data_IF_448302575349
#
_entry.id   IF_448302575349
#
_cell.length_a   1.000
_cell.length_b   1.000
_cell.length_c   1.000
_cell.angle_alpha   90.00
_cell.angle_beta   90.00
_cell.angle_gamma   90.00
#
_symmetry.space_group_name_H-M   'P 1'
#
loop_
_entity.id
_entity.type
_entity.pdbx_description
1 polymer ?
#
# COMPACT_ATOMS: atom_id res chain seq x y z
N UNK A 1 15.43 6.86 -7.42
CA UNK A 1 13.59 7.45 -7.07
C UNK A 1 13.62 8.36 -5.80
N UNK A 2 12.98 9.29 -5.89
CA UNK A 2 12.96 10.00 -4.33
C UNK A 2 11.65 9.50 -3.62
N UNK A 3 12.13 10.37 -1.96
CA UNK A 3 10.54 9.75 -1.17
C UNK A 3 9.49 10.86 -1.88
N UNK A 4 8.76 10.28 -1.15
CA UNK A 4 7.07 10.49 -1.65
C UNK A 4 6.42 11.71 -0.83
N UNK A 5 6.12 12.98 -1.22
CA UNK A 5 5.43 14.09 -0.55
C UNK A 5 4.19 13.33 0.18
N UNK A 6 4.54 13.59 1.55
CA UNK A 6 3.47 12.85 2.33
C UNK A 6 2.24 14.05 2.72
N UNK A 7 0.93 13.36 2.64
CA UNK A 7 0.07 13.74 2.11
C UNK A 7 -1.23 12.99 3.28
N UNK A 8 -1.79 14.34 3.87
CA UNK A 8 -3.14 13.79 4.67
C UNK A 8 -4.23 14.22 3.81
N UNK A 9 -5.24 13.82 4.49
CA UNK A 9 -6.91 13.73 4.04
C UNK A 9 -6.98 15.24 4.46
N UNK A 10 -7.26 16.25 3.69
CA UNK A 10 -7.94 17.64 3.11
C UNK A 10 -9.07 17.82 2.58
N UNK A 11 -9.58 18.45 3.69
CA UNK A 11 -11.24 18.56 3.87
C UNK A 11 -11.30 20.12 2.82
N UNK A 12 -11.75 19.91 1.95
CA UNK A 12 -12.21 21.31 0.68
C UNK A 12 -13.76 21.82 1.26
N UNK A 13 -14.07 21.41 1.78
CA UNK A 13 -15.51 22.07 2.42
C UNK A 13 -15.88 21.61 3.97
N UNK A 14 -15.67 22.05 5.06
CA UNK A 14 -16.15 21.41 6.41
C UNK A 14 -17.50 21.26 6.50
N UNK A 15 -18.65 21.82 5.43
CA UNK A 15 -20.24 22.06 5.79
C UNK A 15 -20.49 20.49 5.19
N UNK A 16 -19.87 19.78 4.51
CA UNK A 16 -19.77 18.05 4.12
C UNK A 16 -19.56 17.38 4.86
N UNK A 17 -19.14 17.52 6.09
CA UNK A 17 -18.66 16.71 7.03
C UNK A 17 -19.97 16.35 8.21
N UNK A 18 -20.54 15.12 8.67
CA UNK A 18 -21.50 15.06 9.93
C UNK A 18 -20.86 15.06 11.36
N UNK A 19 -20.02 16.82 11.19
CA UNK A 19 -19.93 16.66 12.62
C UNK A 19 -20.84 17.61 13.30
N UNK A 20 -21.28 17.35 14.05
CA UNK A 20 -22.60 18.13 15.08
C UNK A 20 -21.82 18.77 15.89
N UNK A 21 -21.68 20.07 14.63
CA UNK A 21 -21.53 21.63 15.21
C UNK A 21 -21.85 22.07 16.63
N UNK A 22 -22.63 21.63 17.04
CA UNK A 22 -23.86 21.76 18.30
C UNK A 22 -23.22 21.60 19.90
N UNK A 23 -21.98 20.47 19.78
CA UNK A 23 -21.26 20.02 20.81
C UNK A 23 -19.95 20.50 20.47
N UNK A 24 -20.09 22.03 21.08
CA UNK A 24 -18.78 22.80 21.24
C UNK A 24 -18.33 22.33 23.05
N UNK A 25 -18.08 21.19 22.13
CA UNK A 25 -16.76 20.59 24.29
C UNK A 25 -16.32 20.30 24.32
N UNK A 26 -15.34 21.58 24.97
CA UNK A 26 -14.25 21.65 25.61
C UNK A 26 -13.28 20.32 25.55
N UNK A 27 -11.97 20.34 25.88
CA UNK A 27 -11.37 19.29 25.59
C UNK A 27 -11.52 17.87 26.90
N UNK A 28 -11.88 18.87 27.77
CA UNK A 28 -12.02 18.16 29.45
C UNK A 28 -13.64 17.13 29.04
N UNK A 29 -14.12 17.39 27.99
CA UNK A 29 -15.47 16.55 28.05
C UNK A 29 -15.41 15.89 27.46
N UNK A 30 -14.51 15.50 26.20
CA UNK A 30 -14.06 14.15 25.43
C UNK A 30 -14.01 12.86 25.76
N UNK A 31 -13.72 12.85 27.24
CA UNK A 31 -13.34 11.92 28.32
C UNK A 31 -14.17 10.34 28.08
N UNK A 32 -15.43 10.83 27.59
CA UNK A 32 -16.27 9.52 27.12
C UNK A 32 -16.94 9.08 25.88
N UNK A 33 -16.44 9.82 24.81
CA UNK A 33 -16.80 9.40 23.50
C UNK A 33 -15.67 8.83 22.70
N UNK A 34 -16.07 7.60 22.23
CA UNK A 34 -14.99 6.66 21.14
C UNK A 34 -14.66 7.38 19.79
N UNK A 35 -15.31 7.82 19.54
CA UNK A 35 -15.41 8.49 18.24
C UNK A 35 -14.88 9.64 17.57
N UNK A 36 -14.11 10.63 18.16
CA UNK A 36 -13.67 12.23 18.03
C UNK A 36 -13.52 12.42 17.02
N UNK A 37 -13.72 13.01 15.55
CA UNK A 37 -13.38 13.45 14.27
C UNK A 37 -13.27 14.75 14.81
N UNK A 38 -11.90 15.05 14.22
CA UNK A 38 -11.78 16.36 14.33
C UNK A 38 -11.04 17.36 13.26
N UNK A 39 -11.03 18.71 13.17
CA UNK A 39 -10.56 19.37 11.89
C UNK A 39 -9.46 20.26 12.65
N UNK A 40 -8.48 19.98 12.34
CA UNK A 40 -7.18 21.05 11.96
C UNK A 40 -6.84 21.94 11.01
N UNK A 41 -7.22 23.35 11.40
CA UNK A 41 -6.61 24.23 10.88
C UNK A 41 -5.56 24.38 10.85
N UNK A 42 -4.59 24.95 9.39
CA UNK A 42 -3.25 25.24 9.76
C UNK A 42 -2.89 26.80 9.02
N UNK A 43 -2.06 27.32 9.69
CA UNK A 43 -1.65 28.65 9.18
C UNK A 43 -1.83 28.69 7.69
N UNK A 44 -2.05 28.21 6.90
CA UNK A 44 -2.27 27.63 5.39
C UNK A 44 -3.60 27.74 4.86
N UNK A 45 -4.26 27.93 5.55
CA UNK A 45 -5.62 28.01 4.97
C UNK A 45 -6.31 26.42 4.98
N UNK A 46 -5.48 25.62 5.41
CA UNK A 46 -5.80 24.12 4.79
C UNK A 46 -6.17 23.59 6.16
N UNK A 47 -7.29 22.88 5.72
CA UNK A 47 -8.60 22.01 6.66
C UNK A 47 -8.42 20.30 6.68
N UNK A 48 -7.42 19.55 7.72
CA UNK A 48 -7.18 18.34 7.82
C UNK A 48 -8.43 17.81 8.55
N UNK A 49 -8.69 16.38 8.23
CA UNK A 49 -9.33 15.66 9.43
C UNK A 49 -8.06 15.09 9.82
N UNK A 50 -8.60 15.08 11.05
CA UNK A 50 -8.12 14.09 11.82
C UNK A 50 -8.85 13.58 13.23
N UNK A 51 -8.47 12.74 14.22
CA UNK A 51 -9.14 12.43 15.34
C UNK A 51 -8.28 12.64 17.04
N UNK A 52 -9.34 12.40 17.65
CA UNK A 52 -8.42 12.50 18.97
C UNK A 52 -8.05 10.79 19.53
N UNK A 53 -7.11 10.79 20.02
CA UNK A 53 -6.32 9.74 20.89
C UNK A 53 -6.05 9.74 21.69
N UNK A 54 -6.30 9.16 23.37
CA UNK A 54 -5.55 9.43 24.52
C UNK A 54 -4.50 8.17 24.04
N UNK A 55 -3.51 8.55 24.50
CA UNK A 55 -2.14 7.61 24.74
C UNK A 55 -2.67 6.71 26.03
N UNK A 56 -2.31 5.37 26.18
CA UNK A 56 -2.78 4.97 27.29
C UNK A 56 -0.77 4.76 28.25
N UNK A 57 -0.35 5.62 27.63
CA UNK A 57 1.01 5.36 28.35
C UNK A 57 1.31 6.86 28.46
N UNK A 58 1.08 7.85 28.49
CA UNK A 58 1.29 9.37 28.52
C UNK A 58 -0.03 9.99 29.16
N UNK A 59 -1.12 9.11 29.16
CA UNK A 59 -2.34 9.59 29.38
C UNK A 59 -2.71 11.03 28.72
N UNK A 60 -1.96 11.37 27.87
CA UNK A 60 -2.12 12.94 26.97
C UNK A 60 -3.36 12.61 26.01
N UNK A 61 -3.85 13.55 25.43
CA UNK A 61 -4.63 13.68 24.66
C UNK A 61 -4.13 14.30 23.35
N UNK A 62 -4.02 13.18 22.06
CA UNK A 62 -3.25 13.52 21.43
C UNK A 62 -4.00 13.71 19.61
N UNK A 63 -4.02 14.73 18.99
CA UNK A 63 -4.88 14.50 17.53
C UNK A 63 -3.60 14.40 16.68
N UNK A 64 -4.23 13.29 16.13
CA UNK A 64 -3.76 12.58 14.91
C UNK A 64 -4.37 12.68 13.52
N UNK A 65 -3.60 13.51 12.75
CA UNK A 65 -4.60 13.59 11.21
C UNK A 65 -4.45 12.26 10.43
N UNK A 66 -5.24 12.10 9.33
CA UNK A 66 -5.45 10.93 8.68
C UNK A 66 -4.84 11.02 7.67
N UNK A 67 -3.45 10.19 7.71
CA UNK A 67 -2.84 9.87 6.43
C UNK A 67 -3.48 9.27 5.34
N UNK A 68 -3.53 9.35 4.05
CA UNK A 68 -3.71 8.97 3.03
C UNK A 68 -3.14 7.57 2.96
N UNK A 69 -4.02 6.46 3.30
CA UNK A 69 -3.31 5.12 3.65
C UNK A 69 -2.65 4.84 2.78
N UNK A 70 -2.99 4.57 1.18
CA UNK A 70 -2.49 4.27 0.16
C UNK A 70 -0.95 4.58 -0.53
N UNK A 71 -1.09 5.98 0.30
CA UNK A 71 0.70 6.61 0.04
C UNK A 71 1.33 6.17 1.18
N UNK A 72 1.08 6.00 2.58
CA UNK A 72 1.99 5.23 3.48
C UNK A 72 2.51 4.08 3.17
N UNK A 73 1.19 3.01 2.67
CA UNK A 73 1.69 1.61 2.11
C UNK A 73 3.15 1.56 0.71
N UNK A 74 2.52 2.71 0.12
CA UNK A 74 3.61 2.93 -0.74
C UNK A 74 4.90 3.63 -0.11
N UNK A 75 5.09 4.37 0.68
CA UNK A 75 6.34 4.77 1.06
C UNK A 75 7.06 3.61 1.94
N UNK A 76 6.23 2.94 2.66
CA UNK A 76 7.14 2.10 3.52
C UNK A 76 7.18 0.80 2.39
N UNK A 77 6.88 0.52 1.61
CA UNK A 77 7.63 -0.39 0.50
C UNK A 77 8.53 -0.27 0.20
N UNK A 78 8.50 1.58 -0.53
CA UNK A 78 10.03 2.29 -1.05
C UNK A 78 11.04 1.91 0.49
N UNK A 79 11.17 2.28 1.40
CA UNK A 79 12.02 2.16 2.38
C UNK A 79 12.70 0.98 2.45
N UNK A 80 11.14 -0.47 2.75
CA UNK A 80 11.93 -1.33 3.15
C UNK A 80 12.91 -1.70 1.23
N UNK A 81 12.14 -1.54 0.30
CA UNK A 81 13.11 -1.44 -1.03
C UNK A 81 14.49 -1.29 -0.80
N UNK A 82 14.68 0.03 -0.43
CA UNK A 82 15.95 0.68 0.00
C UNK A 82 17.03 0.11 0.56
N UNK A 83 15.95 -0.34 2.16
CA UNK A 83 16.86 -1.14 3.08
C UNK A 83 17.68 -2.74 2.38
N UNK A 84 16.81 -3.04 2.17
CA UNK A 84 17.22 -4.50 1.49
C UNK A 84 18.19 -3.99 0.25
N UNK A 85 17.61 -2.97 -0.88
CA UNK A 85 18.75 -2.71 -2.07
C UNK A 85 20.36 -2.64 -1.45
N UNK A 86 19.87 -1.78 -0.09
CA UNK A 86 21.34 -1.58 0.78
C UNK A 86 21.86 -2.82 0.90
N UNK A 87 21.58 -3.76 1.32
CA UNK A 87 22.36 -4.98 2.32
C UNK A 87 21.98 -6.28 1.00
N UNK A 88 21.85 -6.22 -0.18
CA UNK A 88 21.49 -7.29 -1.24
C UNK A 88 23.35 -7.66 -1.84
N UNK A 89 23.83 -6.21 -1.86
CA UNK A 89 25.78 -6.54 -2.53
C UNK A 89 26.30 -7.59 -1.55
N UNK A 90 26.16 -6.40 0.03
CA UNK A 90 27.11 -7.00 0.89
C UNK A 90 26.38 -8.44 1.47
N UNK A 91 25.57 -8.85 1.36
CA UNK A 91 24.45 -10.77 1.34
C UNK A 91 25.28 -11.58 0.20
N UNK A 92 25.49 -11.26 -1.20
CA UNK A 92 26.00 -11.81 -2.19
C UNK A 92 27.32 -11.47 -1.81
N UNK A 93 27.66 -10.90 -1.68
CA UNK A 93 29.79 -10.90 -1.45
C UNK A 93 29.84 -11.79 -0.22
N UNK A 94 29.53 -11.58 0.79
CA UNK A 94 29.85 -12.85 2.04
C UNK A 94 29.08 -14.20 1.31
N UNK A 95 28.70 -14.15 0.74
CA UNK A 95 27.99 -15.22 0.48
C UNK A 95 28.99 -15.97 -0.85
N UNK A 96 29.28 -15.32 -1.06
CA UNK A 96 30.23 -15.66 -2.70
C UNK A 96 31.91 -15.95 -2.13
N UNK A 97 32.05 -15.13 -0.71
CA UNK A 97 33.27 -15.66 -0.16
C UNK A 97 33.10 -16.76 1.16
N UNK A 98 31.97 -16.90 1.43
CA UNK A 98 31.84 -18.33 2.42
C UNK A 98 32.78 -19.58 2.34
N UNK A 99 33.16 -20.39 1.15
CA UNK A 99 34.34 -20.68 0.67
C UNK A 99 35.46 -20.55 1.32
N UNK A 100 36.05 -19.35 1.37
CA UNK A 100 36.94 -18.56 2.04
C UNK A 100 37.38 -18.56 3.45
N UNK A 101 36.79 -19.18 3.98
CA UNK A 101 37.05 -18.80 5.78
C UNK A 101 36.21 -17.72 6.23
N UNK A 102 35.14 -17.05 5.70
CA UNK A 102 34.20 -16.13 5.71
C UNK A 102 32.79 -17.53 6.49
N UNK A 103 32.41 -16.65 7.65
CA UNK A 103 31.00 -16.85 8.11
C UNK A 103 30.07 -16.66 7.43
N UNK A 104 29.10 -17.70 6.97
CA UNK A 104 27.91 -17.81 6.34
C UNK A 104 26.87 -16.51 6.91
N UNK A 105 26.19 -15.59 6.66
CA UNK A 105 25.69 -14.52 6.63
C UNK A 105 24.31 -14.63 6.99
N UNK A 106 23.67 -15.72 7.97
CA UNK A 106 22.58 -15.69 8.08
C UNK A 106 21.36 -14.46 8.25
N UNK A 107 21.83 -13.51 9.52
CA UNK A 107 21.31 -12.53 9.96
C UNK A 107 21.02 -11.50 8.66
N UNK A 108 22.13 -11.69 7.96
CA UNK A 108 21.65 -10.36 6.78
C UNK A 108 20.82 -11.19 5.18
N UNK A 109 20.95 -12.87 5.55
CA UNK A 109 19.47 -13.26 4.48
C UNK A 109 18.57 -12.73 4.73
N UNK A 110 18.50 -13.33 6.76
CA UNK A 110 17.20 -12.83 6.74
C UNK A 110 16.52 -11.48 6.74
N UNK A 111 17.40 -10.56 6.94
CA UNK A 111 17.07 -9.25 7.12
C UNK A 111 16.73 -9.02 5.52
N UNK A 112 17.68 -9.40 4.87
CA UNK A 112 17.52 -9.03 3.51
C UNK A 112 16.00 -9.43 2.72
N UNK A 113 15.96 -10.79 2.95
CA UNK A 113 14.65 -11.78 2.75
C UNK A 113 13.29 -10.66 2.87
N UNK A 114 13.02 -10.57 4.54
CA UNK A 114 12.54 -10.03 5.11
C UNK A 114 11.96 -8.51 4.76
N UNK A 115 13.10 -7.77 4.45
CA UNK A 115 12.59 -6.30 3.78
C UNK A 115 12.25 -6.32 2.46
N UNK A 116 12.37 -7.53 1.68
CA UNK A 116 12.24 -7.37 0.42
C UNK A 116 11.11 -7.64 0.41
N UNK A 117 10.60 -8.80 1.02
CA UNK A 117 8.92 -9.50 0.77
C UNK A 117 8.36 -8.76 1.22
N UNK A 118 8.30 -7.99 2.52
CA UNK A 118 7.97 -6.72 3.32
C UNK A 118 7.17 -5.54 1.96
N UNK A 119 8.13 -5.17 1.30
CA UNK A 119 8.29 -4.00 0.33
C UNK A 119 7.06 -4.43 -0.58
N UNK A 120 7.49 -5.98 -1.33
CA UNK A 120 6.30 -6.22 -2.17
C UNK A 120 5.22 -6.43 -1.58
N UNK A 121 4.64 -6.96 -0.11
CA UNK A 121 3.47 -7.05 0.21
C UNK A 121 2.81 -5.12 0.45
N UNK A 122 3.58 -4.52 0.70
CA UNK A 122 3.10 -2.81 1.30
C UNK A 122 2.83 -2.38 -0.33
N UNK A 123 3.29 -2.79 -1.18
CA UNK A 123 3.02 -1.91 -2.63
C UNK A 123 1.60 -2.48 -3.13
N UNK A 124 1.49 -4.13 -2.86
CA UNK A 124 0.45 -4.10 -3.09
C UNK A 124 -0.82 -4.08 -2.46
N UNK A 125 -0.32 -3.67 -1.00
CA UNK A 125 -1.48 -3.07 -0.07
C UNK A 125 -1.54 -1.85 -0.48
N UNK A 126 -0.75 -1.38 -0.82
CA UNK A 126 -0.86 0.29 -1.36
C UNK A 126 -1.87 0.23 -2.47
N UNK A 127 -1.95 -0.37 -3.51
CA UNK A 127 -2.27 -0.95 -4.54
C UNK A 127 -3.99 -0.84 -4.32
N UNK A 128 -4.02 -2.02 -3.49
CA UNK A 128 -5.23 -2.36 -3.27
C UNK A 128 -6.23 -1.67 -2.40
N UNK A 129 -5.22 -0.41 -1.73
CA UNK A 129 -6.11 0.52 -0.62
C UNK A 129 -6.57 1.54 -1.59
N UNK A 130 -5.58 2.04 -2.33
CA UNK A 130 -6.20 2.90 -3.83
C UNK A 130 -7.33 2.04 -4.27
N UNK A 131 -7.40 1.10 -4.89
CA UNK A 131 -8.61 0.32 -5.62
C UNK A 131 -10.21 1.07 -5.07
N UNK A 132 -9.87 0.61 -3.43
CA UNK A 132 -10.89 0.31 -2.11
C UNK A 132 -11.15 2.14 -2.30
N UNK A 133 -10.32 2.69 -2.05
CA UNK A 133 -10.35 4.47 -2.03
C UNK A 133 -11.22 4.96 -3.55
N UNK A 134 -11.25 4.56 -4.28
CA UNK A 134 -11.84 5.07 -5.75
C UNK A 134 -13.24 4.21 -5.57
N UNK A 135 -13.19 3.21 -5.46
CA UNK A 135 -14.51 2.36 -5.57
C UNK A 135 -15.47 2.86 -4.38
N UNK A 136 -15.16 3.46 -3.31
CA UNK A 136 -15.91 3.75 -1.93
C UNK A 136 -16.68 5.13 -2.41
N UNK A 137 -15.51 6.24 -2.98
CA UNK A 137 -16.05 7.36 -3.06
C UNK A 137 -16.93 7.24 -4.52
N UNK A 138 -16.72 6.50 -5.60
CA UNK A 138 -17.28 6.09 -6.87
C UNK A 138 -19.02 6.00 -6.46
N UNK A 139 -18.89 5.29 -5.68
CA UNK A 139 -20.26 4.82 -5.29
C UNK A 139 -20.89 4.26 -6.20
N UNK A 140 -19.80 2.97 -7.42
CA UNK A 140 -20.13 2.19 -8.44
C UNK A 140 -20.51 1.12 -8.14
N UNK A 141 -21.84 0.20 -8.66
CA UNK A 141 -22.26 -0.28 -8.83
C UNK A 141 -21.40 -1.79 -9.91
N UNK A 142 -20.78 -3.08 -9.92
CA UNK A 142 -20.06 -3.72 -10.48
C UNK A 142 -20.90 -4.80 -10.51
N UNK A 143 -21.51 -5.02 -12.00
CA UNK A 143 -22.47 -6.18 -12.90
C UNK A 143 -21.43 -7.20 -13.18
N UNK A 144 -21.52 -8.76 -13.13
CA UNK A 144 -20.91 -9.57 -13.74
C UNK A 144 -22.32 -10.29 -14.36
N UNK A 145 -22.04 -10.18 -15.86
CA UNK A 145 -23.11 -11.29 -16.32
C UNK A 145 -22.66 -12.18 -16.90
N UNK A 146 -23.72 -13.65 -16.07
CA UNK A 146 -23.58 -14.65 -16.86
C UNK A 146 -24.43 -14.81 -17.70
N UNK A 147 -24.15 -16.69 -18.23
CA UNK A 147 -25.13 -16.95 -19.17
C UNK A 147 -26.90 -17.20 -18.34
N UNK A 148 -26.63 -17.22 -17.31
CA UNK A 148 -27.84 -17.59 -16.36
C UNK A 148 -28.43 -16.56 -15.52
N UNK A 149 -27.31 -15.51 -14.85
CA UNK A 149 -28.26 -14.80 -14.16
C UNK A 149 -26.89 -13.28 -14.34
N UNK A 150 -27.55 -12.05 -13.71
CA UNK A 150 -26.81 -10.89 -13.70
C UNK A 150 -26.75 -10.40 -12.24
N UNK A 151 -25.69 -10.40 -11.79
CA UNK A 151 -24.91 -10.46 -10.57
C UNK A 151 -24.71 -8.84 -10.04
N UNK A 152 -24.87 -7.97 -9.07
CA UNK A 152 -24.79 -6.75 -8.62
C UNK A 152 -24.24 -6.81 -7.05
N UNK A 153 -22.74 -5.68 -7.62
CA UNK A 153 -22.40 -5.65 -6.35
C UNK A 153 -22.35 -4.20 -6.17
N UNK A 154 -22.80 -3.68 -4.93
CA UNK A 154 -22.74 -2.31 -4.48
C UNK A 154 -21.21 -2.31 -4.32
N UNK A 155 -20.70 -0.90 -3.76
CA UNK A 155 -19.13 -0.35 -3.28
C UNK A 155 -18.62 -1.00 -2.40
N UNK A 156 -19.34 -1.35 -1.23
CA UNK A 156 -19.33 -2.29 -0.23
C UNK A 156 -18.48 -3.64 -0.23
N UNK A 157 -20.06 -4.20 -1.46
CA UNK A 157 -19.66 -5.56 -1.62
C UNK A 157 -18.52 -5.62 -2.66
N UNK A 158 -17.97 -4.59 -3.55
CA UNK A 158 -17.28 -4.58 -5.00
C UNK A 158 -15.97 -4.41 -3.85
N UNK A 159 -16.02 -3.71 -3.10
CA UNK A 159 -14.22 -4.00 -1.88
C UNK A 159 -13.90 -5.68 -1.41
N UNK A 160 -15.34 -6.14 -0.82
CA UNK A 160 -14.78 -6.99 0.14
C UNK A 160 -15.12 -8.40 -0.95
N UNK A 161 -15.56 -8.71 -1.91
CA UNK A 161 -16.53 -9.67 -2.50
C UNK A 161 -15.30 -9.89 -4.17
N UNK A 162 -15.34 -8.96 -4.82
CA UNK A 162 -14.42 -8.62 -5.79
C UNK A 162 -13.19 -8.46 -5.78
N UNK A 163 -12.26 -10.04 -6.81
CA UNK A 163 -10.74 -10.31 -6.47
C UNK A 163 -10.19 -8.78 -6.86
N UNK A 164 -8.79 -8.81 -6.43
CA UNK A 164 -7.63 -7.55 -6.45
C UNK A 164 -7.60 -7.28 -8.02
N UNK A 165 -7.32 -8.32 -8.92
CA UNK A 165 -6.82 -8.10 -10.54
C UNK A 165 -7.98 -7.59 -10.97
N UNK A 166 -9.37 -8.02 -11.25
CA UNK A 166 -10.58 -7.57 -11.45
C UNK A 166 -11.18 -6.29 -10.90
N UNK A 167 -11.05 -5.78 -9.80
CA UNK A 167 -11.13 -4.03 -9.33
C UNK A 167 -9.76 -3.29 -9.65
N UNK A 168 -8.72 -3.47 -10.09
CA UNK A 168 -7.98 -2.95 -10.72
C UNK A 168 -8.08 -2.59 -11.86
N UNK A 169 -8.14 -3.84 -13.17
CA UNK A 169 -8.04 -3.54 -14.58
C UNK A 169 -9.97 -3.71 -15.11
N UNK A 170 -10.90 -3.86 -14.04
CA UNK A 170 -12.37 -3.87 -14.98
C UNK A 170 -13.04 -2.92 -13.65
N UNK A 171 -12.80 -2.89 -12.61
CA UNK A 171 -14.00 -1.94 -11.89
C UNK A 171 -12.89 -0.74 -11.39
N UNK A 172 -12.29 -0.31 -11.79
CA UNK A 172 -11.48 0.89 -11.24
C UNK A 172 -11.41 2.01 -12.53
N UNK A 173 -11.27 1.21 -14.14
CA UNK A 173 -11.57 1.92 -15.09
C UNK A 173 -12.86 1.98 -15.89
N UNK A 174 -13.59 1.33 -15.28
CA UNK A 174 -15.24 1.09 -15.59
C UNK A 174 -15.59 2.42 -14.26
N UNK A 175 -15.57 2.40 -13.15
CA UNK A 175 -15.78 4.00 -11.74
C UNK A 175 -15.47 5.09 -12.62
N UNK A 176 -13.91 5.22 -13.12
CA UNK A 176 -13.05 6.68 -13.56
C UNK A 176 -13.60 6.41 -15.26
N UNK A 177 -14.34 6.14 -16.25
CA UNK A 177 -14.03 5.76 -17.44
C UNK A 177 -12.99 6.10 -18.32
N UNK A 178 -12.12 5.81 -17.56
CA UNK A 178 -10.72 5.78 -17.62
C UNK A 178 -10.16 4.46 -17.98
N UNK A 179 -9.78 3.98 -19.02
CA UNK A 179 -9.09 2.44 -19.73
C UNK A 179 -7.38 2.79 -19.93
N UNK A 180 -6.39 2.20 -19.26
CA UNK A 180 -5.33 1.89 -19.69
C UNK A 180 -4.95 1.65 -20.72
N UNK A 181 -4.02 1.79 -21.59
CA UNK A 181 -3.64 1.13 -22.95
C UNK A 181 -3.13 -0.23 -22.93
N UNK A 182 -3.77 -1.10 -23.61
CA UNK A 182 -3.32 -2.78 -23.53
C UNK A 182 -2.49 -3.06 -23.48
N UNK A 183 -1.16 -2.41 -23.72
CA UNK A 183 0.25 -2.81 -24.10
C UNK A 183 0.94 -1.52 -22.83
N UNK A 184 0.35 -1.08 -21.31
CA UNK A 184 0.94 -0.38 -20.81
C UNK A 184 1.88 -1.33 -19.89
N UNK A 185 3.05 -0.77 -19.98
CA UNK A 185 4.28 -1.29 -19.26
C UNK A 185 3.85 -1.75 -17.24
N UNK A 186 2.86 -0.81 -17.21
CA UNK A 186 2.26 -0.51 -15.94
C UNK A 186 1.57 -2.07 -15.81
N UNK A 187 0.63 -2.31 -16.67
CA UNK A 187 -0.50 -2.90 -16.48
C UNK A 187 0.21 -4.68 -15.95
N UNK A 188 1.46 -5.14 -16.92
CA UNK A 188 2.07 -6.10 -17.02
C UNK A 188 3.07 -6.26 -15.88
N UNK A 189 3.67 -5.00 -15.08
CA UNK A 189 3.94 -5.05 -14.27
C UNK A 189 3.41 -5.19 -12.69
N UNK A 190 2.28 -4.82 -12.64
CA UNK A 190 1.77 -4.87 -11.90
C UNK A 190 0.75 -6.51 -11.59
N UNK A 191 0.43 -6.34 -12.85
CA UNK A 191 0.59 -8.33 -13.02
C UNK A 191 1.31 -8.90 -12.12
N UNK A 192 2.75 -8.70 -12.59
CA UNK A 192 3.68 -9.83 -12.15
C UNK A 192 3.80 -9.36 -10.51
N UNK A 193 3.56 -7.97 -10.20
CA UNK A 193 3.73 -8.33 -8.18
C UNK A 193 2.61 -8.81 -7.79
N UNK A 194 1.24 -8.82 -8.35
CA UNK A 194 0.16 -9.41 -7.86
C UNK A 194 0.86 -10.84 -7.92
N UNK A 195 1.16 -11.56 -8.61
CA UNK A 195 1.28 -13.33 -9.03
C UNK A 195 2.46 -13.53 -7.90
N UNK A 196 3.27 -12.17 -7.70
CA UNK A 196 4.32 -12.62 -6.79
C UNK A 196 3.88 -12.62 -5.50
N UNK A 197 3.10 -11.45 -5.11
CA UNK A 197 2.76 -11.68 -3.68
C UNK A 197 2.05 -12.87 -3.36
N UNK A 198 1.10 -13.40 -4.36
CA UNK A 198 0.38 -14.71 -4.23
C UNK A 198 1.49 -15.82 -3.85
N UNK A 199 2.17 -15.71 -4.56
CA UNK A 199 2.79 -16.70 -4.03
C UNK A 199 3.71 -16.75 -2.64
N UNK A 200 4.12 -15.38 -2.26
CA UNK A 200 4.78 -15.02 -0.97
C UNK A 200 3.73 -15.28 0.00
N UNK A 201 2.30 -15.23 0.15
CA UNK A 201 1.39 -14.92 0.79
C UNK A 201 0.48 -16.54 1.44
N UNK A 202 0.84 -17.66 -0.08
CA UNK A 202 -0.21 -18.35 -0.24
C UNK A 202 1.23 -19.38 -0.22
N UNK A 203 2.14 -19.66 0.57
CA UNK A 203 3.32 -20.52 0.53
C UNK A 203 2.46 -21.55 1.15
N UNK A 204 2.63 -22.98 -0.12
CA UNK A 204 1.63 -24.02 -0.04
C UNK A 204 3.08 -25.09 1.44
N UNK A 205 2.32 -25.09 2.39
CA UNK A 205 3.13 -26.28 3.26
C UNK A 205 3.51 -27.85 2.41
N UNK A 206 4.50 -27.81 1.43
CA UNK A 206 4.75 -29.18 0.84
C UNK A 206 5.07 -29.84 2.22
N UNK A 207 4.56 -31.43 2.34
CA UNK A 207 5.14 -32.41 2.95
C UNK A 207 6.89 -31.89 3.00
N UNK A 208 7.18 -32.34 4.47
CA UNK A 208 9.40 -32.40 4.32
C UNK A 208 10.23 -32.89 3.00
N UNK A 209 9.55 -33.25 1.72
CA UNK A 209 10.04 -33.62 0.69
C UNK A 209 10.71 -32.67 -0.30
N UNK A 210 11.75 -33.35 -1.23
CA UNK A 210 12.85 -32.48 -1.95
C UNK A 210 11.57 -31.56 -2.96
N UNK A 211 10.23 -31.43 -3.01
CA UNK A 211 9.24 -30.66 -3.43
C UNK A 211 9.71 -29.40 -3.12
N UNK A 212 9.35 -29.50 -1.37
CA UNK A 212 9.56 -28.33 -0.56
C UNK A 212 10.57 -27.58 -0.59
N UNK A 213 12.00 -27.97 -0.82
CA UNK A 213 13.44 -27.35 -1.04
C UNK A 213 13.16 -26.41 -2.48
N UNK A 214 12.87 -27.10 -3.62
CA UNK A 214 12.65 -27.11 -4.80
C UNK A 214 12.04 -25.84 -4.82
N UNK A 215 10.34 -25.46 -4.35
CA UNK A 215 9.69 -24.39 -4.10
C UNK A 215 10.37 -23.03 -3.72
N UNK A 216 10.98 -23.37 -2.34
CA UNK A 216 11.44 -22.35 -1.04
C UNK A 216 12.67 -21.52 -2.57
N UNK A 217 13.63 -22.57 -2.74
CA UNK A 217 14.71 -22.08 -3.58
C UNK A 217 14.13 -20.97 -4.99
N UNK A 218 13.07 -21.63 -5.97
CA UNK A 218 12.77 -20.81 -6.49
C UNK A 218 11.79 -19.41 -6.37
N UNK A 219 11.29 -19.21 -4.83
CA UNK A 219 10.57 -18.32 -4.38
C UNK A 219 11.72 -17.15 -4.03
N UNK A 220 13.04 -18.31 -3.26
CA UNK A 220 14.61 -17.04 -3.13
C UNK A 220 15.04 -16.62 -4.56
N UNK A 221 14.93 -17.54 -5.09
CA UNK A 221 15.84 -16.56 -6.67
C UNK A 221 14.37 -15.81 -7.18
N UNK A 222 13.04 -15.61 -6.57
CA UNK A 222 12.35 -14.45 -7.36
C UNK A 222 12.44 -13.29 -6.52
N UNK A 223 12.62 -13.55 -5.28
CA UNK A 223 13.36 -12.14 -4.29
C UNK A 223 14.92 -11.63 -4.93
N UNK A 224 15.74 -12.10 -4.95
CA UNK A 224 16.65 -12.05 -5.20
C UNK A 224 16.77 -11.27 -6.79
N UNK A 225 16.10 -11.87 -7.76
CA UNK A 225 16.00 -11.25 -9.11
C UNK A 225 14.80 -10.45 -9.39
N UNK A 226 13.78 -10.24 -8.22
CA UNK A 226 12.87 -9.02 -8.81
C UNK A 226 13.19 -8.04 -8.82
N UNK A 227 12.37 -7.06 -9.97
CA UNK A 227 12.32 -6.07 -10.24
C UNK A 227 11.72 -4.73 -9.68
N UNK A 228 12.47 -4.32 -8.21
CA UNK A 228 11.49 -3.90 -7.60
C UNK A 228 11.21 -2.05 -7.97
N UNK A 229 12.52 -1.98 -8.22
CA UNK A 229 12.45 -0.20 -8.96
C UNK A 229 11.31 0.07 -9.77
N UNK A 230 11.41 -1.08 -11.09
CA UNK A 230 10.44 -0.89 -12.17
C UNK A 230 9.02 -1.40 -11.33
N UNK A 231 8.55 -2.33 -10.28
CA UNK A 231 7.70 -2.32 -9.85
C UNK A 231 6.81 -1.51 -8.96
N UNK A 232 8.18 -0.43 -8.42
CA UNK A 232 7.33 1.03 -7.42
C UNK A 232 7.22 1.97 -8.82
N UNK A 233 7.71 1.78 -9.62
CA UNK A 233 7.66 3.22 -10.71
C UNK A 233 6.28 2.89 -11.24
N UNK A 234 6.46 1.63 -12.05
CA UNK A 234 4.90 0.96 -12.75
C UNK A 234 3.57 1.39 -11.75
N UNK A 235 3.51 1.42 -10.31
CA UNK A 235 2.90 1.12 -9.77
C UNK A 235 2.14 2.83 -9.46
N UNK A 236 3.44 3.32 -9.31
CA UNK A 236 3.25 4.71 -8.90
C UNK A 236 2.72 5.41 -10.46
N UNK A 237 2.74 4.76 -11.60
CA UNK A 237 2.33 5.51 -12.86
C UNK A 237 1.40 4.64 -12.72
N UNK A 238 0.46 3.59 -12.74
CA UNK A 238 -0.73 2.98 -12.27
C UNK A 238 -1.75 3.75 -11.74
N UNK A 239 -1.70 4.13 -10.57
CA UNK A 239 -2.10 5.66 -9.57
C UNK A 239 -2.41 6.84 -10.18
N UNK A 240 -0.80 7.23 -10.69
CA UNK A 240 -0.87 8.62 -11.57
C UNK A 240 -1.82 8.82 -12.58
N UNK A 241 -2.21 7.49 -13.04
CA UNK A 241 -2.73 7.48 -14.46
C UNK A 241 -4.14 7.99 -13.74
N UNK A 242 -4.66 6.84 -12.76
CA UNK A 242 -6.32 7.57 -12.53
C UNK A 242 -6.27 8.60 -11.58
N UNK A 243 -5.39 8.90 -10.66
CA UNK A 243 -5.53 10.31 -10.34
C UNK A 243 -4.19 11.13 -10.65
N UNK A 244 -4.00 11.67 -11.23
CA UNK A 244 -3.34 12.81 -11.63
C UNK A 244 -2.98 13.28 -10.05
N UNK A 245 -1.17 13.52 -10.42
CA UNK A 245 -0.31 13.35 -9.07
C UNK A 245 -0.52 12.95 -7.85
N UNK A 246 -0.62 11.76 -7.83
CA UNK A 246 -1.18 10.97 -6.56
C UNK A 246 -0.17 10.43 -5.85
N UNK A 247 0.75 10.33 -6.52
CA UNK A 247 1.97 9.96 -5.78
C UNK A 247 3.00 11.08 -6.82
N UNK A 248 3.66 12.04 -5.77
CA UNK A 248 4.59 12.88 -6.55
C UNK A 248 5.76 12.73 -5.17
N UNK A 249 6.85 13.10 -6.17
CA UNK A 249 8.01 13.36 -5.33
C UNK A 249 8.26 14.22 -4.19
N UNK A 250 8.69 14.00 -3.32
CA UNK A 250 8.88 15.44 -2.20
C UNK A 250 10.27 16.28 -3.15
N UNK A 251 9.91 17.27 -2.67
CA UNK A 251 10.52 18.56 -3.21
C UNK A 251 12.23 18.68 -2.00
N UNK A 252 12.19 18.01 -1.31
CA UNK A 252 13.06 18.34 -0.39
C UNK A 252 14.49 17.82 -0.47
N UNK A 253 15.41 18.21 -0.41
CA UNK A 253 17.05 17.64 -0.56
C UNK A 253 17.39 16.40 0.50
N UNK A 254 16.31 16.10 1.15
CA UNK A 254 16.43 14.83 2.63
C UNK A 254 16.42 13.77 2.03
N UNK A 255 17.26 13.06 1.23
CA UNK A 255 17.02 11.25 1.43
C UNK A 255 17.13 10.90 3.02
N UNK A 256 15.80 10.09 3.07
CA UNK A 256 15.65 9.12 4.08
C UNK A 256 16.41 7.80 4.10
#
# INVERSE_FOLDING_TARGET
>A
MKHIKKRFLEIANIDNIPIDKSKGKYINDIKKEKDFLTILKTDEDKNFLGFMYRDKKTQQNLIINFPILPMVFYDNAYHNYRISSQQRDAVISKIANFGNGGSFPEHEIYNFVGYSTSSIIMLCVALESFANEIIAHSKYEYKIETSKRTEIYNHIQTQNEIDFKTKLFKVIPNCLKKFPPEKSLFKSKVITLIDFRNKLVHLKSVDSGKESFIFQSELLRLVLGFDYIGSLTEVRNYMNFFRKDYIMDCDCDKDF
#
